data_IF_205940752481
#
_entry.id   IF_205940752481
#
_cell.length_a   1.000
_cell.length_b   1.000
_cell.length_c   1.000
_cell.angle_alpha   90.00
_cell.angle_beta   90.00
_cell.angle_gamma   90.00
#
_symmetry.space_group_name_H-M   'P 1'
#
loop_
_entity.id
_entity.type
_entity.pdbx_description
1 polymer ?
#
# COMPACT_ATOMS: atom_id res chain seq x y z
N UNK A 1 -61.98 3.38 44.05
CA UNK A 1 -61.61 1.98 43.10
C UNK A 1 -62.27 1.65 42.01
N UNK A 2 -62.05 1.75 40.56
CA UNK A 2 -61.00 1.34 40.19
C UNK A 2 -60.31 1.39 39.31
N UNK A 3 -58.62 1.11 39.15
CA UNK A 3 -57.50 1.71 38.36
C UNK A 3 -57.37 1.68 37.21
N UNK A 4 -57.25 2.54 36.12
CA UNK A 4 -56.91 2.68 34.41
C UNK A 4 -55.58 1.95 34.36
N UNK A 5 -55.77 0.73 33.32
CA UNK A 5 -54.61 0.17 33.12
C UNK A 5 -53.70 0.96 32.06
N UNK A 6 -52.51 1.48 32.34
CA UNK A 6 -52.06 1.92 31.82
C UNK A 6 -50.75 0.94 30.86
N UNK A 7 -50.92 1.22 29.52
CA UNK A 7 -50.51 0.61 28.18
C UNK A 7 -48.30 0.73 28.44
N UNK A 8 -47.97 -0.17 28.24
CA UNK A 8 -46.32 -0.46 27.99
C UNK A 8 -46.47 -0.01 26.75
N UNK A 9 -45.64 1.31 26.38
CA UNK A 9 -44.95 1.83 25.51
C UNK A 9 -43.27 1.09 24.98
N UNK A 10 -43.67 0.40 24.00
CA UNK A 10 -42.17 -0.37 23.45
C UNK A 10 -41.45 0.28 23.22
N UNK A 11 -40.40 0.96 24.06
CA UNK A 11 -39.17 1.57 23.27
C UNK A 11 -38.13 0.36 23.08
N UNK A 12 -38.26 0.00 21.83
CA UNK A 12 -37.08 -1.08 21.44
C UNK A 12 -37.20 -0.68 19.34
N UNK A 13 -36.48 0.47 19.61
CA UNK A 13 -35.35 0.87 17.80
C UNK A 13 -34.34 1.63 17.81
N UNK A 14 -33.64 1.71 19.34
CA UNK A 14 -32.45 2.57 19.15
C UNK A 14 -31.48 2.28 18.89
N UNK A 15 -31.33 0.73 19.28
CA UNK A 15 -30.15 -0.42 19.04
C UNK A 15 -29.65 -0.46 17.70
N UNK A 16 -30.25 -0.90 16.89
CA UNK A 16 -30.57 -1.47 15.45
C UNK A 16 -29.87 -0.52 14.47
N UNK A 17 -30.40 1.00 14.32
CA UNK A 17 -30.22 1.72 13.51
C UNK A 17 -28.73 2.88 14.29
N UNK A 18 -28.02 2.65 15.12
CA UNK A 18 -26.59 3.33 15.53
C UNK A 18 -25.83 1.88 15.01
N UNK A 19 -26.26 0.77 14.88
CA UNK A 19 -25.40 -0.64 14.33
C UNK A 19 -25.28 -0.87 12.94
N UNK A 20 -26.71 0.05 12.37
CA UNK A 20 -26.43 0.08 10.79
C UNK A 20 -26.06 1.33 10.52
N UNK A 21 -25.63 2.31 11.22
CA UNK A 21 -25.20 3.59 10.79
C UNK A 21 -23.59 3.56 10.93
N UNK A 22 -23.05 2.89 11.98
CA UNK A 22 -21.65 2.56 12.01
C UNK A 22 -21.35 1.68 11.40
N UNK A 23 -21.88 0.82 10.89
CA UNK A 23 -21.33 -0.61 10.07
C UNK A 23 -21.30 0.47 8.55
N UNK A 24 -22.44 1.13 7.94
CA UNK A 24 -22.37 1.80 7.02
C UNK A 24 -21.16 2.50 6.91
N UNK A 25 -20.72 3.37 7.63
CA UNK A 25 -19.59 4.43 8.35
C UNK A 25 -18.34 3.65 8.13
N UNK A 26 -18.18 2.78 8.40
CA UNK A 26 -17.00 1.81 8.43
C UNK A 26 -16.68 1.04 7.21
N UNK A 27 -17.52 0.81 6.40
CA UNK A 27 -17.48 0.45 5.33
C UNK A 27 -17.42 1.49 4.23
N UNK A 28 -18.19 2.52 4.18
CA UNK A 28 -17.40 3.82 3.15
C UNK A 28 -16.16 4.31 3.76
N UNK A 29 -15.40 4.05 4.60
CA UNK A 29 -14.25 4.46 5.02
C UNK A 29 -13.07 3.42 4.99
N UNK A 30 -13.71 1.92 4.81
CA UNK A 30 -12.87 1.04 4.03
C UNK A 30 -12.87 1.26 2.68
N UNK A 31 -13.62 2.00 2.06
CA UNK A 31 -13.84 1.77 0.18
C UNK A 31 -12.91 3.00 0.08
N UNK A 32 -13.12 4.01 1.11
CA UNK A 32 -12.11 5.58 1.30
C UNK A 32 -10.60 5.42 1.49
N UNK A 33 -10.22 4.36 2.47
CA UNK A 33 -9.18 4.17 2.62
C UNK A 33 -8.20 3.27 2.22
N UNK A 34 -7.33 3.58 0.91
CA UNK A 34 -6.77 2.98 -0.12
C UNK A 34 -5.22 3.70 0.11
N UNK A 35 -4.36 2.95 0.34
CA UNK A 35 -2.89 3.65 0.34
C UNK A 35 -2.67 4.01 -0.95
N UNK A 36 -1.26 4.67 -1.14
CA UNK A 36 -0.70 4.66 -2.40
C UNK A 36 0.48 3.67 -2.14
N UNK A 37 0.79 3.05 -3.84
CA UNK A 37 1.93 2.31 -3.55
C UNK A 37 3.14 2.88 -4.31
N UNK A 38 4.23 2.46 -3.22
CA UNK A 38 5.77 3.09 -3.56
C UNK A 38 6.42 2.16 -4.05
N UNK A 39 6.42 1.60 -5.14
CA UNK A 39 7.60 0.60 -5.66
C UNK A 39 8.86 0.80 -5.75
N UNK A 40 10.03 0.42 -5.11
CA UNK A 40 10.93 1.15 -4.82
C UNK A 40 11.80 0.23 -6.27
N UNK A 41 12.94 0.45 -6.81
CA UNK A 41 13.21 0.06 -8.17
C UNK A 41 14.26 1.09 -8.38
N UNK A 42 14.79 1.92 -7.85
CA UNK A 42 15.97 2.49 -7.46
C UNK A 42 17.36 2.01 -7.54
N UNK A 43 17.86 0.67 -6.79
CA UNK A 43 19.09 0.15 -6.13
C UNK A 43 19.50 0.35 -7.49
N UNK A 44 21.33 0.12 -7.61
CA UNK A 44 21.81 -0.49 -8.65
C UNK A 44 22.51 -1.98 -8.66
N UNK A 45 22.11 -2.54 -7.41
CA UNK A 45 22.44 -4.36 -7.58
C UNK A 45 24.05 -3.83 -7.66
N UNK A 46 24.65 -3.70 -6.81
CA UNK A 46 26.30 -3.26 -6.72
C UNK A 46 27.04 -4.90 -6.16
N UNK A 47 26.43 -5.59 -4.88
CA UNK A 47 26.84 -6.58 -4.69
C UNK A 47 26.70 -7.96 -5.51
N UNK A 48 25.81 -7.91 -6.69
CA UNK A 48 25.06 -9.18 -7.64
C UNK A 48 26.02 -8.80 -8.91
N UNK A 49 26.38 -7.78 -9.89
CA UNK A 49 27.05 -8.25 -10.94
C UNK A 49 25.74 -7.77 -12.30
N UNK A 50 24.45 -8.10 -12.02
CA UNK A 50 23.47 -7.64 -12.67
C UNK A 50 22.81 -6.91 -12.03
N UNK A 51 21.47 -6.06 -12.72
CA UNK A 51 20.40 -5.61 -11.66
C UNK A 51 19.18 -6.18 -11.80
N UNK A 52 19.54 -6.63 -10.13
CA UNK A 52 18.25 -7.90 -9.95
C UNK A 52 17.03 -7.62 -10.42
N UNK A 53 16.53 -6.41 -10.61
CA UNK A 53 15.13 -5.72 -11.27
C UNK A 53 14.84 -6.53 -12.59
N UNK A 54 15.83 -6.57 -13.25
CA UNK A 54 15.49 -7.46 -14.68
C UNK A 54 15.93 -8.91 -14.50
N UNK A 55 16.22 -9.57 -13.37
CA UNK A 55 15.96 -10.64 -13.43
C UNK A 55 14.83 -11.91 -13.68
N UNK A 56 14.80 -12.65 -14.79
CA UNK A 56 13.57 -12.95 -15.09
C UNK A 56 12.88 -14.00 -13.85
N UNK A 57 11.37 -14.00 -13.71
CA UNK A 57 11.12 -15.66 -13.24
C UNK A 57 9.70 -15.79 -13.66
N UNK A 58 9.41 -17.04 -14.71
CA UNK A 58 8.80 -17.62 -14.89
C UNK A 58 8.40 -16.52 -16.59
N UNK A 59 9.35 -16.06 -17.75
CA UNK A 59 9.23 -15.22 -18.25
C UNK A 59 9.06 -13.84 -17.94
N UNK A 60 8.69 -13.08 -17.07
CA UNK A 60 8.61 -11.98 -16.70
C UNK A 60 9.90 -11.01 -15.65
N UNK A 61 10.15 -10.20 -15.21
CA UNK A 61 11.01 -9.51 -14.89
C UNK A 61 10.44 -9.19 -13.57
N UNK A 62 11.01 -9.51 -12.27
CA UNK A 62 10.84 -8.83 -10.98
C UNK A 62 10.29 -8.12 -11.23
N UNK A 63 10.83 -6.77 -11.83
CA UNK A 63 10.18 -5.31 -11.43
C UNK A 63 9.02 -5.36 -12.36
N UNK A 64 8.93 -6.50 -13.71
CA UNK A 64 7.76 -6.44 -14.27
C UNK A 64 6.48 -6.77 -13.04
N UNK A 65 6.43 -8.09 -12.94
CA UNK A 65 6.38 -8.69 -11.47
C UNK A 65 5.90 -8.12 -10.05
N UNK A 66 6.69 -7.20 -9.48
CA UNK A 66 5.97 -6.54 -8.75
C UNK A 66 5.44 -5.27 -9.16
N UNK A 67 5.59 -4.51 -10.18
CA UNK A 67 4.57 -3.26 -10.83
C UNK A 67 3.31 -4.23 -10.80
N UNK A 68 3.03 -4.87 -11.52
CA UNK A 68 1.67 -5.73 -11.83
C UNK A 68 0.88 -6.18 -10.89
N UNK A 69 1.64 -6.87 -9.67
CA UNK A 69 1.00 -6.92 -8.65
C UNK A 69 0.70 -5.94 -7.64
N UNK A 70 1.24 -4.64 -7.54
CA UNK A 70 1.06 -2.99 -6.63
C UNK A 70 -0.29 -3.14 -7.83
N UNK A 71 -0.52 -3.06 -8.75
CA UNK A 71 -1.37 -2.13 -9.69
C UNK A 71 -2.43 -3.49 -9.21
N UNK A 72 -2.59 -4.57 -9.62
CA UNK A 72 -3.45 -5.23 -8.83
C UNK A 72 -4.31 -4.65 -7.90
N UNK A 73 -3.68 -4.17 -6.86
CA UNK A 73 -4.52 -3.78 -5.71
C UNK A 73 -4.28 -2.19 -5.25
N UNK A 74 -3.84 -1.47 -6.55
CA UNK A 74 -3.97 -0.07 -6.28
C UNK A 74 -3.91 0.53 -8.03
N UNK A 75 -4.75 0.54 -7.81
CA UNK A 75 -4.95 1.05 -10.04
C UNK A 75 -4.83 2.47 -9.53
N UNK A 76 -4.26 2.87 -10.85
CA UNK A 76 -3.48 4.62 -10.68
C UNK A 76 -3.03 5.12 -9.36
N UNK A 77 -3.04 4.58 -8.41
CA UNK A 77 -2.15 4.77 -7.02
C UNK A 77 -1.30 4.21 -7.01
N UNK A 78 -0.11 3.70 -7.99
CA UNK A 78 0.89 3.21 -7.65
C UNK A 78 1.92 4.14 -8.44
N UNK A 79 2.77 4.29 -7.46
CA UNK A 79 4.41 4.95 -8.14
C UNK A 79 5.40 3.64 -8.09
N UNK A 80 6.18 4.20 -9.09
CA UNK A 80 7.30 3.20 -9.39
C UNK A 80 8.99 4.34 -9.06
N UNK A 81 9.51 4.46 -8.04
CA UNK A 81 10.82 4.97 -8.30
C UNK A 81 11.85 4.43 -8.70
N UNK A 82 12.28 4.71 -9.92
CA UNK A 82 13.49 4.72 -9.95
C UNK A 82 15.14 5.30 -10.52
N UNK A 83 15.75 4.47 -10.30
CA UNK A 83 17.24 5.64 -10.37
C UNK A 83 18.10 4.93 -11.10
N UNK A 84 19.34 3.98 -10.54
CA UNK A 84 19.95 3.16 -11.41
C UNK A 84 19.29 2.41 -12.62
N UNK A 85 20.09 2.73 -14.00
CA UNK A 85 19.75 2.30 -15.32
C UNK A 85 18.10 2.35 -15.42
N UNK A 86 17.26 3.39 -15.19
CA UNK A 86 16.40 4.27 -15.40
C UNK A 86 15.65 3.49 -16.75
N UNK A 87 16.94 4.06 -18.08
CA UNK A 87 16.12 3.63 -19.50
C UNK A 87 16.14 2.34 -19.59
N UNK A 88 16.91 1.45 -18.91
CA UNK A 88 16.44 -0.26 -19.14
C UNK A 88 15.01 -0.61 -18.31
N UNK A 89 15.07 -0.33 -17.24
CA UNK A 89 13.78 -0.78 -16.21
C UNK A 89 12.39 0.16 -16.86
N UNK A 90 12.44 0.94 -17.68
CA UNK A 90 11.02 1.63 -17.71
C UNK A 90 10.30 0.97 -18.64
N UNK A 91 10.78 0.74 -20.14
CA UNK A 91 10.31 -0.56 -21.02
C UNK A 91 10.00 -1.29 -20.14
N UNK A 92 9.88 -1.95 -19.05
CA UNK A 92 9.26 -3.31 -18.62
C UNK A 92 8.25 -2.84 -17.86
N UNK A 93 7.78 -1.73 -17.80
CA UNK A 93 6.50 -1.18 -16.94
C UNK A 93 5.22 -0.60 -17.97
N UNK A 94 5.64 -0.30 -19.37
CA UNK A 94 5.06 -0.31 -20.23
C UNK A 94 3.71 -0.96 -20.44
N UNK A 95 2.32 -0.39 -20.76
CA UNK A 95 1.18 -0.40 -20.23
C UNK A 95 0.40 -0.75 -19.48
N UNK A 96 1.17 -0.54 -17.79
CA UNK A 96 0.82 -0.56 -16.60
C UNK A 96 0.31 0.76 -15.80
N UNK A 97 -0.94 0.45 -15.45
CA UNK A 97 -1.72 1.86 -15.01
C UNK A 97 -1.08 2.23 -13.28
N UNK A 98 0.40 2.73 -14.02
CA UNK A 98 1.15 3.77 -12.91
C UNK A 98 1.98 4.86 -13.45
N UNK A 99 2.54 5.57 -12.32
CA UNK A 99 3.52 6.62 -12.53
C UNK A 99 4.82 6.40 -12.04
N UNK A 100 5.79 6.89 -13.05
CA UNK A 100 7.23 6.64 -12.65
C UNK A 100 7.51 7.88 -11.96
N UNK A 101 8.87 7.66 -10.94
CA UNK A 101 9.46 8.75 -10.39
C UNK A 101 10.88 8.66 -10.76
N UNK A 102 11.91 9.47 -11.09
CA UNK A 102 13.59 9.87 -11.02
C UNK A 102 13.62 9.95 -10.02
N UNK A 103 14.74 9.13 -9.08
CA UNK A 103 15.80 9.52 -8.19
C UNK A 103 17.50 9.71 -8.21
N UNK A 104 17.67 10.93 -8.80
CA UNK A 104 19.19 11.17 -9.15
C UNK A 104 19.98 10.75 -7.82
N UNK A 105 19.46 11.11 -6.60
CA UNK A 105 19.99 10.54 -5.63
C UNK A 105 19.91 8.62 -5.15
N UNK A 106 19.76 8.20 -5.76
CA UNK A 106 19.78 6.59 -5.61
C UNK A 106 21.38 6.62 -5.01
N UNK A 107 21.81 6.68 -5.23
CA UNK A 107 23.61 6.33 -5.18
C UNK A 107 23.84 6.51 -2.86
N UNK A 108 23.07 7.14 -2.81
CA UNK A 108 22.78 7.49 -1.03
C UNK A 108 21.63 6.95 -0.58
N UNK A 109 21.46 5.91 -0.75
CA UNK A 109 20.72 4.62 -0.42
C UNK A 109 19.17 4.67 -0.36
N UNK A 110 18.34 3.57 -0.02
CA UNK A 110 17.47 3.60 -0.18
C UNK A 110 16.23 4.28 0.31
N UNK A 111 16.70 4.85 1.75
CA UNK A 111 15.82 6.39 2.09
C UNK A 111 15.49 7.23 1.18
N UNK A 112 16.71 8.16 0.15
CA UNK A 112 16.43 8.80 -0.59
C UNK A 112 15.72 8.54 -1.69
N UNK A 113 15.20 7.28 -2.11
CA UNK A 113 14.13 6.68 -2.59
C UNK A 113 13.28 7.06 -2.36
N UNK A 114 13.05 6.19 -0.96
CA UNK A 114 11.65 6.39 -0.24
C UNK A 114 11.28 7.85 -0.26
N UNK A 115 12.08 8.54 0.09
CA UNK A 115 11.63 9.80 0.36
C UNK A 115 10.83 10.76 -1.12
N UNK A 116 11.86 10.18 -2.41
CA UNK A 116 11.88 10.34 -3.83
C UNK A 116 10.30 10.12 -3.89
N UNK A 117 9.56 8.94 -3.61
CA UNK A 117 8.21 8.24 -3.58
C UNK A 117 7.51 8.86 -2.89
N UNK A 118 7.62 9.24 -1.32
CA UNK A 118 6.78 9.74 -1.01
C UNK A 118 6.42 11.45 -1.32
N UNK A 119 7.43 12.16 -1.49
CA UNK A 119 7.44 13.55 -2.18
C UNK A 119 6.46 13.63 -3.78
N UNK A 120 6.01 12.62 -3.85
CA UNK A 120 5.57 12.06 -5.04
C UNK A 120 3.88 11.89 -5.01
N UNK A 121 3.50 11.88 -3.34
CA UNK A 121 2.17 11.09 -3.73
C UNK A 121 1.70 12.90 -3.67
N UNK A 122 0.02 12.65 -3.62
CA UNK A 122 -0.43 14.10 -3.65
C UNK A 122 -0.84 14.26 -2.25
N UNK A 123 -1.21 15.27 -1.89
CA UNK A 123 -1.48 15.89 -0.60
C UNK A 123 -2.27 15.57 0.47
N UNK A 124 -3.44 14.83 -0.60
CA UNK A 124 -4.67 14.01 0.24
C UNK A 124 -4.37 12.50 0.84
N UNK A 125 -3.02 12.02 0.22
CA UNK A 125 -2.27 10.62 0.07
C UNK A 125 -2.43 10.10 1.78
N UNK A 126 -3.37 9.15 2.69
CA UNK A 126 -3.48 8.53 3.42
C UNK A 126 -2.53 8.02 4.17
N UNK A 127 -1.96 6.94 3.30
CA UNK A 127 -1.14 6.22 3.36
C UNK A 127 0.41 5.70 2.41
N UNK A 128 0.88 4.89 2.29
CA UNK A 128 1.60 4.36 1.35
C UNK A 128 1.99 3.18 1.70
N UNK A 129 2.17 2.22 1.11
CA UNK A 129 2.35 0.53 1.10
C UNK A 129 3.70 0.58 0.17
N UNK A 130 4.80 0.36 0.66
CA UNK A 130 6.27 0.49 0.13
C UNK A 130 6.82 -1.12 -0.38
N UNK A 131 7.09 -1.51 -1.48
CA UNK A 131 7.11 -2.45 -1.87
C UNK A 131 8.87 -2.26 -2.16
N UNK A 132 9.59 -3.61 -2.31
CA UNK A 132 10.80 -3.67 -2.94
C UNK A 132 10.84 -4.23 -4.19
N UNK A 133 11.18 -3.78 -5.52
CA UNK A 133 11.10 -4.46 -6.67
C UNK A 133 11.97 -6.02 -6.74
N UNK A 134 12.79 -6.24 -5.46
CA UNK A 134 13.48 -7.92 -5.80
C UNK A 134 12.78 -8.52 -4.16
N UNK A 135 11.97 -8.73 -4.22
CA UNK A 135 10.79 -9.48 -3.09
C UNK A 135 9.97 -10.61 -4.50
N UNK A 136 10.93 -11.83 -4.72
CA UNK A 136 9.73 -12.67 -5.67
C UNK A 136 8.81 -13.19 -4.91
N UNK A 137 8.40 -13.70 -3.98
CA UNK A 137 7.61 -14.55 -2.94
C UNK A 137 6.21 -13.46 -2.64
N UNK A 138 6.42 -12.12 -2.92
CA UNK A 138 5.26 -10.92 -2.57
C UNK A 138 4.32 -11.08 -3.08
N UNK A 139 3.09 -11.99 -2.97
CA UNK A 139 1.95 -12.16 -3.64
C UNK A 139 0.78 -10.96 -3.60
N UNK A 140 0.04 -11.07 -4.89
CA UNK A 140 -1.57 -9.40 -4.55
C UNK A 140 -2.04 -9.89 -3.07
N UNK A 141 -2.42 -11.53 -2.58
CA UNK A 141 -2.97 -11.43 -1.74
C UNK A 141 -1.98 -10.89 -0.31
N UNK A 142 -0.55 -10.80 -0.35
CA UNK A 142 -0.24 -10.61 0.99
C UNK A 142 -0.29 -9.13 1.10
N UNK A 143 -0.31 -8.27 0.05
CA UNK A 143 -0.53 -6.68 -0.13
C UNK A 143 -1.95 -6.47 0.26
N UNK A 144 -3.16 -7.43 -0.06
CA UNK A 144 -4.38 -7.29 0.89
C UNK A 144 -4.61 -7.54 2.20
N UNK A 145 -3.76 -8.26 2.19
CA UNK A 145 -3.57 -8.90 3.99
C UNK A 145 -3.53 -7.65 4.82
N UNK A 146 -2.38 -6.62 4.61
CA UNK A 146 -1.84 -6.06 4.58
C UNK A 146 -2.33 -4.48 4.60
N UNK A 147 -3.24 -4.15 3.61
CA UNK A 147 -4.27 -3.26 3.42
C UNK A 147 -5.42 -3.16 4.23
N UNK A 148 -5.89 -4.89 4.46
CA UNK A 148 -6.94 -5.08 5.40
C UNK A 148 -6.63 -4.96 6.39
N UNK A 149 -5.14 -5.15 7.44
CA UNK A 149 -4.88 -4.94 8.47
C UNK A 149 -4.77 -3.44 8.46
N UNK A 150 -4.19 -2.86 7.85
CA UNK A 150 -4.06 -1.09 8.03
C UNK A 150 -5.16 -0.45 8.05
N UNK A 151 -6.29 -0.68 7.58
CA UNK A 151 -8.03 -0.43 7.69
C UNK A 151 -8.43 -0.45 9.04
N UNK A 152 -8.22 -1.54 9.86
CA UNK A 152 -8.64 -1.61 10.75
C UNK A 152 -8.18 -0.69 12.30
N UNK A 153 -6.60 -0.18 12.01
CA UNK A 153 -5.97 0.40 12.72
C UNK A 153 -5.13 1.90 11.41
N UNK A 154 -5.73 2.72 11.10
CA UNK A 154 -5.18 3.37 9.97
C UNK A 154 -3.99 4.00 10.37
N UNK A 155 -3.88 4.30 11.72
CA UNK A 155 -2.99 5.46 12.44
C UNK A 155 -1.91 3.88 12.70
N UNK A 156 -1.67 2.89 12.18
CA UNK A 156 -0.34 1.71 12.72
C UNK A 156 0.09 1.96 11.34
N UNK A 157 1.78 1.60 11.74
CA UNK A 157 2.34 1.12 10.81
C UNK A 157 1.93 -0.75 10.86
N UNK A 158 2.03 -0.84 9.39
CA UNK A 158 2.17 -2.41 10.02
C UNK A 158 2.76 -3.05 8.10
N UNK A 159 3.55 -3.79 9.12
CA UNK A 159 4.61 -4.31 8.00
C UNK A 159 4.60 -6.26 7.87
N UNK A 160 5.02 -6.80 6.89
CA UNK A 160 4.96 -7.90 6.45
C UNK A 160 6.44 -8.99 7.90
N UNK A 161 5.78 -9.70 7.82
CA UNK A 161 6.80 -10.61 8.76
C UNK A 161 6.90 -11.98 8.11
N UNK A 162 8.01 -12.26 7.39
CA UNK A 162 8.79 -13.59 7.23
C UNK A 162 9.95 -14.26 8.57
N UNK A 163 9.12 -15.67 9.20
CA UNK A 163 9.88 -16.16 10.47
C UNK A 163 10.01 -15.01 11.35
N UNK A 164 11.38 -14.28 11.77
CA UNK A 164 11.91 -13.38 12.80
C UNK A 164 11.99 -11.89 11.74
N UNK A 165 12.36 -12.10 10.58
CA UNK A 165 12.48 -11.07 9.69
C UNK A 165 10.86 -10.20 9.84
N UNK A 166 11.60 -9.04 9.85
CA UNK A 166 9.79 -7.43 9.62
C UNK A 166 11.04 -6.67 8.86
N UNK A 167 9.74 -6.26 7.84
CA UNK A 167 10.40 -4.47 6.77
C UNK A 167 9.27 -5.34 5.68
N UNK A 168 9.73 -4.77 4.20
CA UNK A 168 8.77 -4.41 3.02
C UNK A 168 7.98 -5.88 2.60
N UNK A 169 7.21 -5.78 2.67
CA UNK A 169 6.11 -4.53 1.97
C UNK A 169 5.49 -3.95 3.50
N UNK A 170 5.71 -2.77 3.71
CA UNK A 170 5.08 -2.00 4.96
C UNK A 170 4.13 -1.08 4.69
N UNK A 171 2.89 -0.54 5.33
CA UNK A 171 2.42 0.53 5.53
C UNK A 171 2.66 1.49 6.08
N UNK A 172 3.05 2.41 5.98
CA UNK A 172 3.25 3.89 6.25
C UNK A 172 1.77 4.97 6.21
N UNK A 173 1.84 5.04 7.27
CA UNK A 173 -0.08 6.04 7.41
C UNK A 173 1.06 7.06 7.56
N UNK A 174 0.20 8.66 6.97
CA UNK A 174 0.23 9.88 6.83
C UNK A 174 1.21 10.43 7.58
N UNK A 175 1.68 10.14 8.99
CA UNK A 175 2.21 10.77 10.34
C UNK A 175 3.35 10.56 10.03
N UNK A 176 3.79 9.55 8.95
CA UNK A 176 5.45 9.21 8.86
C UNK A 176 6.02 9.56 7.68
N UNK A 177 5.12 9.93 6.71
CA UNK A 177 5.80 11.34 5.77
C UNK A 177 6.20 12.20 6.32
N UNK A 178 7.72 12.22 6.72
CA UNK A 178 8.10 13.59 7.31
C UNK A 178 8.29 14.54 5.77
N UNK A 179 8.07 15.98 5.96
CA UNK A 179 8.10 16.97 5.30
C UNK A 179 9.30 17.23 4.55
#
# INVERSE_FOLDING_TARGET
>A
MTSAAARPVSQTGASSGRRRRLAYSLRMQAMILRPWVILLAAGGSSRYGRPKQLVRLDGETLLRRAARIATTVAPDRTIVVLGARAGRLLPQLRGLPLRSVRNPRWRAGLATSLAAGLRALPGDARAALVLLADQPAVAASDLCRLISTWRRAPRAIVAATAGHWRGPPVILPRRCFAG
#
